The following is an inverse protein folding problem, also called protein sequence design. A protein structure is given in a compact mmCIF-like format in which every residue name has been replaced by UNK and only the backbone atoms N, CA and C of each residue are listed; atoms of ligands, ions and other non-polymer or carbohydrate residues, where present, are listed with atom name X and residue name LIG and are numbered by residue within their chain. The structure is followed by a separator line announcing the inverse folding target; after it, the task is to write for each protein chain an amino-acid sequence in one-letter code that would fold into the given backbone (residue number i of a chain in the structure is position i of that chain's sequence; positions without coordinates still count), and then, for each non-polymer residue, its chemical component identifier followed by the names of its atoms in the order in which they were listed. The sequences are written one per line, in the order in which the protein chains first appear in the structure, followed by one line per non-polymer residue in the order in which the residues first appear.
data_IF_263515677410
#
_entry.id   IF_263515677410
#
_cell.length_a   1.000
_cell.length_b   1.000
_cell.length_c   1.000
_cell.angle_alpha   90.00
_cell.angle_beta   90.00
_cell.angle_gamma   90.00
#
_symmetry.space_group_name_H-M   'P 1'
#
loop_
_entity.id
_entity.type
_entity.pdbx_description
1 polymer ?
#
# COMPACT_ATOMS: atom_id res chain seq x y z
N UNK A 1 -2.88 -3.12 -18.26
CA UNK A 1 -2.23 -1.79 -18.47
C UNK A 1 -2.48 -0.59 -17.86
N UNK A 2 -1.60 -0.48 -16.92
CA UNK A 2 -2.31 0.85 -15.98
C UNK A 2 -1.97 2.41 -16.60
N UNK A 3 -3.44 2.78 -16.69
CA UNK A 3 -4.01 4.19 -17.18
C UNK A 3 -2.93 5.14 -16.21
N UNK A 4 -2.55 6.02 -16.76
CA UNK A 4 -2.63 7.27 -15.60
C UNK A 4 -3.56 8.04 -15.63
N UNK A 5 -4.57 8.33 -14.70
CA UNK A 5 -5.98 9.26 -14.41
C UNK A 5 -5.21 10.48 -14.45
N UNK A 6 -4.85 11.26 -15.57
CA UNK A 6 -4.73 12.69 -15.40
C UNK A 6 -5.99 13.19 -15.69
N UNK A 7 -6.86 13.29 -16.37
CA UNK A 7 -7.78 13.84 -16.56
C UNK A 7 -9.01 13.09 -16.80
N UNK A 8 -9.68 12.26 -15.08
CA UNK A 8 -10.41 11.79 -14.86
C UNK A 8 -11.56 12.00 -13.67
N UNK A 9 -12.41 12.24 -13.28
CA UNK A 9 -13.52 12.86 -12.72
C UNK A 9 -12.64 12.64 -10.89
N UNK A 10 -12.50 13.22 -9.81
CA UNK A 10 -12.23 12.63 -8.50
C UNK A 10 -13.22 11.44 -7.99
N UNK A 11 -14.23 11.28 -8.64
CA UNK A 11 -14.98 10.01 -8.34
C UNK A 11 -15.12 8.97 -9.03
N UNK A 12 -14.34 8.93 -10.81
CA UNK A 12 -13.78 8.25 -11.10
C UNK A 12 -12.60 7.25 -10.60
N UNK A 13 -11.72 8.45 -10.79
CA UNK A 13 -10.38 7.57 -9.64
C UNK A 13 -10.87 7.13 -8.40
N UNK A 14 -11.17 7.75 -7.83
CA UNK A 14 -11.53 6.98 -6.39
C UNK A 14 -12.25 5.76 -6.53
N UNK A 15 -13.32 5.27 -7.71
CA UNK A 15 -13.97 4.39 -7.66
C UNK A 15 -12.88 3.18 -8.22
N UNK A 16 -12.11 3.56 -8.87
CA UNK A 16 -11.01 2.72 -9.53
C UNK A 16 -10.32 2.20 -8.69
N UNK A 17 -9.56 2.92 -7.88
CA UNK A 17 -9.26 2.84 -6.94
C UNK A 17 -9.82 2.00 -5.89
N UNK A 18 -10.64 1.67 -5.67
CA UNK A 18 -11.75 0.62 -4.94
C UNK A 18 -11.59 -0.49 -5.30
N UNK A 19 -12.20 -0.71 -6.35
CA UNK A 19 -12.52 -1.74 -7.47
C UNK A 19 -10.81 -2.67 -7.62
N UNK A 20 -9.62 -1.93 -7.53
CA UNK A 20 -8.65 -2.55 -7.58
C UNK A 20 -8.24 -3.04 -6.84
N UNK A 21 -8.29 -2.09 -5.29
CA UNK A 21 -8.14 -2.48 -3.83
C UNK A 21 -9.32 -3.57 -3.67
N UNK A 22 -10.22 -4.25 -4.39
CA UNK A 22 -11.23 -5.24 -3.86
C UNK A 22 -10.81 -6.55 -4.71
N UNK A 23 -10.03 -6.02 -5.69
CA UNK A 23 -9.36 -7.89 -6.22
C UNK A 23 -7.67 -8.38 -6.34
N UNK A 24 -7.36 -6.94 -5.96
CA UNK A 24 -5.59 -7.14 -5.81
C UNK A 24 -5.37 -8.30 -4.48
N UNK A 25 -4.50 -9.18 -4.91
CA UNK A 25 -3.94 -9.87 -4.17
C UNK A 25 -2.57 -9.40 -2.70
N UNK A 26 -2.23 -8.24 -3.74
CA UNK A 26 -0.90 -7.85 -2.50
C UNK A 26 -0.99 -6.63 -3.02
N UNK A 27 -1.01 -5.24 -1.93
CA UNK A 27 -0.57 -3.69 -1.78
C UNK A 27 0.28 -3.61 -1.31
N UNK A 28 1.25 -2.38 -2.07
CA UNK A 28 2.15 -1.85 -0.98
C UNK A 28 1.69 0.00 -1.23
N UNK A 29 1.71 0.34 -0.06
CA UNK A 29 1.94 2.19 -0.49
C UNK A 29 3.01 2.42 -0.23
N UNK A 30 3.70 3.37 -1.33
CA UNK A 30 4.66 4.17 -1.31
C UNK A 30 4.50 5.37 -0.85
N UNK A 31 5.12 5.31 0.47
CA UNK A 31 4.84 7.04 1.50
C UNK A 31 6.09 7.94 1.34
N UNK A 32 6.40 8.48 0.05
CA UNK A 32 7.08 9.82 -0.29
C UNK A 32 6.86 11.51 0.33
N UNK A 33 6.45 12.00 -0.78
CA UNK A 33 6.03 13.32 -0.22
C UNK A 33 4.78 13.37 0.40
N UNK A 34 4.14 12.41 0.61
CA UNK A 34 2.86 12.67 1.53
C UNK A 34 2.84 13.05 2.93
N UNK A 35 1.75 13.45 3.37
CA UNK A 35 1.75 14.02 4.91
C UNK A 35 1.11 12.36 5.46
N UNK A 36 1.11 12.49 6.67
CA UNK A 36 0.86 11.36 7.69
C UNK A 36 -0.67 10.81 7.52
N UNK A 37 -1.39 12.79 7.74
CA UNK A 37 -3.27 12.15 7.23
C UNK A 37 -3.28 11.49 6.13
N UNK A 38 -2.71 11.95 4.54
CA UNK A 38 -2.72 11.12 3.65
C UNK A 38 -2.36 9.57 3.82
N UNK A 39 -1.14 9.17 4.68
CA UNK A 39 -1.25 7.60 5.03
C UNK A 39 -2.54 6.86 5.52
N UNK A 40 -2.69 7.85 6.88
CA UNK A 40 -3.60 7.28 7.40
C UNK A 40 -5.33 7.15 6.53
N UNK A 41 -5.51 8.20 5.90
CA UNK A 41 -6.77 7.86 4.71
C UNK A 41 -6.38 6.63 4.01
N UNK A 42 -4.89 6.31 3.39
CA UNK A 42 -4.73 4.94 2.28
C UNK A 42 -4.70 3.72 3.43
N UNK A 43 -4.57 4.12 4.40
CA UNK A 43 -4.40 2.74 5.53
C UNK A 43 -6.50 2.27 6.15
N UNK A 44 -6.84 3.76 5.72
CA UNK A 44 -8.12 3.53 6.12
C UNK A 44 -9.09 3.04 4.91
N UNK A 45 -8.53 2.77 4.00
CA UNK A 45 -8.77 1.98 2.71
C UNK A 45 -8.44 1.58 2.91
N UNK A 46 -7.68 0.17 3.14
CA UNK A 46 -7.25 -0.68 3.34
C UNK A 46 -7.88 -1.38 4.21
N UNK A 47 -8.26 -1.02 5.66
CA UNK A 47 -9.18 -1.39 6.81
C UNK A 47 -10.96 -1.85 5.93
N UNK A 48 -10.92 -0.59 5.49
CA UNK A 48 -12.34 -0.57 4.76
C UNK A 48 -12.97 -1.85 4.12
N UNK A 49 -11.84 -1.88 2.85
CA UNK A 49 -12.23 -2.87 1.92
C UNK A 49 -12.28 -4.50 1.94
N UNK A 50 -11.23 -5.02 3.23
CA UNK A 50 -12.03 -6.27 3.90
C UNK A 50 -13.24 -6.08 4.39
N UNK A 51 -14.38 -5.35 4.28
CA UNK A 51 -15.76 -5.50 4.62
C UNK A 51 -16.42 -5.25 3.18
N UNK A 52 -15.84 -4.66 2.07
CA UNK A 52 -16.45 -4.56 0.91
C UNK A 52 -16.45 -5.57 0.16
N UNK A 53 -16.78 -6.65 0.35
CA UNK A 53 -16.78 -7.77 -0.72
C UNK A 53 -15.78 -8.24 -1.20
N UNK A 54 -14.85 -8.07 -1.13
CA UNK A 54 -13.80 -9.25 -1.42
C UNK A 54 -13.90 -10.45 -0.73
N UNK A 55 -13.83 -11.28 -2.09
CA UNK A 55 -13.63 -12.51 -1.65
C UNK A 55 -12.77 -13.37 -0.63
N UNK A 56 -11.45 -12.81 -0.36
CA UNK A 56 -9.95 -13.64 -0.04
C UNK A 56 -9.59 -12.34 0.82
N UNK A 57 -8.75 -12.44 1.70
CA UNK A 57 -7.82 -11.73 2.03
C UNK A 57 -7.25 -11.35 1.15
N UNK A 58 -6.34 -10.02 1.72
CA UNK A 58 -5.08 -9.67 0.69
C UNK A 58 -3.92 -10.51 1.97
N UNK A 59 -3.30 -11.03 0.52
CA UNK A 59 -1.61 -11.79 0.86
C UNK A 59 -0.99 -11.60 1.84
N UNK A 60 -0.70 -10.03 1.21
CA UNK A 60 0.21 -9.12 1.66
C UNK A 60 -0.10 -7.56 1.59
N UNK A 61 0.27 -6.88 2.85
CA UNK A 61 0.31 -5.59 2.97
C UNK A 61 1.55 -4.75 3.57
N UNK A 62 2.07 -3.64 2.28
CA UNK A 62 3.27 -2.70 2.90
C UNK A 62 2.91 -1.42 2.97
N UNK A 63 4.06 -0.86 3.56
CA UNK A 63 3.86 0.54 3.43
C UNK A 63 5.50 1.06 3.42
N UNK A 64 6.01 1.21 2.18
CA UNK A 64 7.86 1.33 1.95
C UNK A 64 7.52 3.06 2.01
N UNK A 65 8.17 3.92 2.96
CA UNK A 65 8.77 4.86 3.65
C UNK A 65 9.94 4.98 3.13
N UNK A 66 9.68 6.08 2.43
CA UNK A 66 10.85 6.99 1.71
C UNK A 66 11.15 8.39 1.76
N UNK A 67 12.08 8.95 1.34
CA UNK A 67 12.14 10.37 1.75
C UNK A 67 11.00 11.11 1.06
N UNK A 68 10.77 12.41 1.81
CA UNK A 68 12.01 13.77 2.36
C UNK A 68 12.32 12.45 4.09
N UNK A 69 13.17 12.06 4.47
CA UNK A 69 13.37 11.73 6.05
C UNK A 69 13.04 12.68 6.52
N UNK A 70 11.60 12.08 7.60
CA UNK A 70 10.93 12.93 9.15
C UNK A 70 11.32 12.18 10.40
N UNK A 71 11.18 12.56 11.13
CA UNK A 71 11.21 12.39 12.69
C UNK A 71 9.67 11.29 12.69
N UNK A 72 8.52 12.12 12.19
CA UNK A 72 7.45 11.16 11.96
C UNK A 72 7.57 9.98 11.25
N UNK A 73 8.19 9.73 10.24
CA UNK A 73 8.55 8.72 9.04
C UNK A 73 9.59 7.66 9.86
N UNK A 74 10.15 7.99 10.64
CA UNK A 74 11.48 7.83 11.34
C UNK A 74 10.59 6.57 12.57
N UNK A 75 9.56 7.63 13.13
CA UNK A 75 8.74 7.17 14.17
C UNK A 75 7.67 5.56 13.79
N UNK A 76 7.05 6.25 12.64
CA UNK A 76 5.81 5.48 11.82
C UNK A 76 5.94 3.90 12.31
N UNK A 77 4.79 3.63 12.60
CA UNK A 77 4.91 1.72 13.06
C UNK A 77 3.15 1.54 12.45
N UNK A 78 2.88 0.61 12.35
CA UNK A 78 1.35 0.03 12.29
C UNK A 78 1.82 -1.31 12.75
N UNK A 79 0.17 -2.08 12.72
CA UNK A 79 0.01 -3.07 12.82
C UNK A 79 -0.67 -3.80 11.13
N UNK A 80 -1.24 -2.92 10.54
CA UNK A 80 -2.17 -3.11 9.84
C UNK A 80 -1.11 -3.24 8.04
N UNK A 81 0.26 -3.43 8.23
CA UNK A 81 1.10 -3.91 7.17
C UNK A 81 2.17 -3.38 7.85
N UNK A 82 3.08 -4.26 6.75
CA UNK A 82 4.77 -4.56 6.81
C UNK A 82 5.24 -3.09 6.66
N UNK A 83 6.18 -2.59 7.45
CA UNK A 83 6.87 -1.36 7.51
C UNK A 83 8.21 -1.49 7.02
N UNK A 84 8.55 -0.80 5.53
CA UNK A 84 9.72 -1.06 5.03
C UNK A 84 9.93 0.19 4.89
N UNK A 85 11.49 0.64 5.85
CA UNK A 85 11.61 2.06 5.78
C UNK A 85 13.13 2.58 4.59
N UNK A 86 13.45 3.46 3.86
CA UNK A 86 14.51 3.09 2.88
C UNK A 86 14.71 4.66 2.32
N UNK A 87 15.45 5.29 3.17
CA UNK A 87 15.44 6.83 3.12
C UNK A 87 16.78 7.26 2.45
N UNK A 88 17.17 5.97 1.55
CA UNK A 88 18.78 6.04 0.99
C UNK A 88 18.40 5.69 -0.96
N UNK A 89 19.38 5.08 -1.41
CA UNK A 89 18.97 4.58 -3.19
C UNK A 89 17.50 3.37 -2.72
N UNK A 90 17.46 2.89 -4.08
CA UNK A 90 16.28 1.69 -4.02
C UNK A 90 17.09 0.65 -3.86
N UNK A 91 17.21 -0.34 -2.64
CA UNK A 91 17.51 -1.76 -2.44
C UNK A 91 15.84 -2.19 -2.47
N UNK A 92 16.05 -3.29 -3.50
CA UNK A 92 14.90 -4.46 -4.12
C UNK A 92 15.15 -5.25 -2.74
N UNK A 93 16.58 -5.41 -2.23
CA UNK A 93 16.07 -6.49 -0.79
C UNK A 93 15.25 -6.69 -0.11
N UNK A 94 15.08 -5.11 0.51
CA UNK A 94 14.66 -4.77 1.30
C UNK A 94 12.85 -4.72 1.26
N UNK A 95 12.50 -5.53 -0.08
CA UNK A 95 11.39 -6.11 -0.60
C UNK A 95 11.13 -7.32 -0.16
N UNK A 96 11.61 -8.07 0.35
CA UNK A 96 12.08 -9.65 0.29
C UNK A 96 10.73 -9.97 1.27
N UNK A 97 10.84 -9.17 2.49
CA UNK A 97 9.65 -9.65 3.62
C UNK A 97 8.25 -9.67 2.77
N UNK A 98 7.86 -8.93 2.25
CA UNK A 98 6.62 -8.11 1.24
C UNK A 98 6.77 -9.41 0.18
N UNK A 99 7.52 -10.10 -0.52
CA UNK A 99 7.50 -11.04 -1.52
C UNK A 99 7.27 -12.28 -1.01
N UNK A 100 7.63 -12.63 0.28
CA UNK A 100 7.76 -13.50 0.89
C UNK A 100 6.32 -14.21 1.34
N UNK A 101 5.60 -13.13 1.78
CA UNK A 101 3.88 -13.16 2.31
C UNK A 101 3.37 -13.53 1.21
N UNK A 102 3.57 -12.68 -0.12
CA UNK A 102 3.44 -12.95 -1.07
C UNK A 102 3.43 -14.79 -1.66
N UNK A 103 4.34 -14.91 -2.31
CA UNK A 103 4.97 -16.33 -2.42
C UNK A 103 4.30 -17.45 -1.04
N UNK A 104 4.60 -17.44 0.18
CA UNK A 104 4.09 -18.24 0.82
C UNK A 104 2.23 -18.32 0.69
N UNK A 105 1.29 -17.38 0.65
CA UNK A 105 -0.16 -17.69 0.07
C UNK A 105 -0.57 -17.75 -0.82
N UNK A 106 0.17 -17.60 -2.14
CA UNK A 106 -0.25 -18.36 -3.47
C UNK A 106 0.15 -19.96 -3.75
N UNK A 107 0.68 -20.45 -3.35
CA UNK A 107 1.33 -22.01 -3.31
C UNK A 107 -0.34 -22.95 -2.46
N UNK A 108 -1.38 -22.40 -2.22
CA UNK A 108 -2.31 -23.32 -1.68
C UNK A 108 -3.76 -23.18 -2.08
#
# INVERSE_FOLDING_TARGET
MIRPLFDEDETQVRQDHLDTLQVCDAVMIYYGSGNEKWLRTKLGDLRKIAGYGRSRPMLAKAVYVTQPETTQKQQFRTREAIVIKSFGEFDPGLLEPFLAQIAQRQGG
#
